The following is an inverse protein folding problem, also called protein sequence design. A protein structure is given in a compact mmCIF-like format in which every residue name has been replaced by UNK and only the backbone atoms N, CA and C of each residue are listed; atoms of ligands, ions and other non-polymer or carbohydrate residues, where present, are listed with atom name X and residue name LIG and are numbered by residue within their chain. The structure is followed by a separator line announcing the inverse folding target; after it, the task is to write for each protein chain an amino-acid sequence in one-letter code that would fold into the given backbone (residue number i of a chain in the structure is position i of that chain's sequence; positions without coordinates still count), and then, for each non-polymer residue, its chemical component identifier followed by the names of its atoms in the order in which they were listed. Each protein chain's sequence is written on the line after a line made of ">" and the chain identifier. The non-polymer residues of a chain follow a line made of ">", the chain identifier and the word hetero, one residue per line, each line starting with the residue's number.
data_IF_437899923965
#
_entry.id   IF_437899923965
#
_cell.length_a   1.000
_cell.length_b   1.000
_cell.length_c   1.000
_cell.angle_alpha   90.00
_cell.angle_beta   90.00
_cell.angle_gamma   90.00
#
_symmetry.space_group_name_H-M   'P 1'
#
loop_
_entity.id
_entity.type
_entity.pdbx_description
1 polymer ?
#
# COMPACT_ATOMS: atom_id res chain seq x y z
N UNK A 1 16.54 -41.29 -14.82
CA UNK A 1 15.78 -41.09 -16.05
C UNK A 1 15.58 -42.50 -16.48
N UNK A 2 14.52 -43.38 -15.92
CA UNK A 2 14.18 -44.49 -16.10
C UNK A 2 12.79 -44.59 -16.99
N UNK A 3 12.99 -45.18 -18.01
CA UNK A 3 11.92 -45.31 -18.95
C UNK A 3 11.44 -46.73 -18.96
N UNK A 4 10.12 -46.95 -18.95
CA UNK A 4 9.19 -48.32 -18.76
C UNK A 4 8.83 -47.52 -20.05
N UNK A 5 8.47 -49.09 -20.95
CA UNK A 5 7.52 -48.70 -22.49
C UNK A 5 6.81 -50.53 -21.75
N UNK A 6 5.60 -49.94 -21.89
CA UNK A 6 4.73 -50.98 -21.68
C UNK A 6 3.60 -51.67 -22.80
N UNK A 7 3.76 -52.62 -23.57
CA UNK A 7 2.88 -53.08 -24.34
C UNK A 7 3.20 -52.50 -26.13
N UNK A 8 3.41 -53.53 -26.63
CA UNK A 8 3.62 -53.52 -28.57
C UNK A 8 2.29 -53.90 -28.55
N UNK A 9 1.53 -53.12 -29.58
CA UNK A 9 0.55 -53.77 -30.53
C UNK A 9 1.28 -53.73 -32.06
N UNK A 10 0.53 -54.29 -32.99
CA UNK A 10 1.14 -54.81 -34.50
C UNK A 10 0.01 -53.73 -35.09
N UNK A 11 0.71 -53.24 -36.36
CA UNK A 11 0.07 -52.25 -37.19
C UNK A 11 -0.85 -52.88 -37.72
N UNK A 12 -1.76 -52.16 -37.79
CA UNK A 12 -3.39 -52.39 -38.66
C UNK A 12 -3.84 -50.96 -39.06
N UNK A 13 -3.12 -50.36 -40.48
CA UNK A 13 -3.72 -49.34 -41.61
C UNK A 13 -4.19 -47.86 -40.42
N UNK A 14 -3.19 -47.31 -39.91
CA UNK A 14 -2.75 -45.84 -39.72
C UNK A 14 -1.49 -46.13 -38.94
N UNK A 15 -0.50 -44.58 -38.88
CA UNK A 15 0.22 -44.31 -37.95
C UNK A 15 -0.19 -43.84 -36.59
N UNK A 16 0.81 -44.88 -35.84
CA UNK A 16 -0.27 -44.60 -33.81
C UNK A 16 0.45 -43.51 -33.68
N UNK A 17 -0.66 -42.22 -33.11
CA UNK A 17 -0.23 -41.13 -31.99
C UNK A 17 0.79 -41.61 -30.98
N UNK A 18 2.03 -41.25 -31.22
CA UNK A 18 2.83 -41.73 -29.96
C UNK A 18 2.36 -40.60 -28.74
N UNK A 19 1.48 -41.25 -28.07
CA UNK A 19 1.35 -40.46 -26.55
C UNK A 19 2.89 -40.57 -25.57
N UNK A 20 3.51 -39.49 -26.03
CA UNK A 20 4.45 -39.75 -24.15
C UNK A 20 4.07 -39.10 -23.53
N UNK A 21 3.24 -39.24 -22.24
CA UNK A 21 3.24 -38.56 -21.19
C UNK A 21 4.22 -38.18 -20.57
N UNK A 22 4.93 -37.02 -20.57
CA UNK A 22 6.02 -36.77 -19.60
C UNK A 22 5.56 -36.20 -18.62
N UNK A 23 5.54 -36.78 -17.27
CA UNK A 23 6.03 -36.96 -15.85
C UNK A 23 7.30 -35.81 -15.54
N UNK A 24 7.00 -34.68 -15.75
CA UNK A 24 8.13 -33.62 -14.84
C UNK A 24 8.46 -34.05 -13.25
N UNK A 25 9.34 -34.69 -12.65
CA UNK A 25 9.89 -34.72 -11.51
C UNK A 25 9.99 -33.29 -11.03
N UNK A 26 9.26 -32.94 -9.88
CA UNK A 26 9.03 -31.29 -9.44
C UNK A 26 10.79 -31.82 -8.29
N UNK A 27 11.59 -30.88 -8.85
CA UNK A 27 13.06 -30.88 -8.54
C UNK A 27 13.49 -29.45 -8.78
N UNK A 28 12.73 -28.24 -8.07
CA UNK A 28 13.23 -26.97 -7.69
C UNK A 28 14.28 -26.92 -6.68
N UNK A 29 15.04 -28.01 -5.85
CA UNK A 29 15.59 -27.48 -5.15
C UNK A 29 17.22 -27.34 -5.74
N UNK A 30 17.66 -28.18 -6.90
CA UNK A 30 18.94 -28.35 -7.11
C UNK A 30 19.45 -26.43 -7.68
N UNK A 31 18.34 -26.20 -8.21
CA UNK A 31 18.66 -24.86 -9.20
C UNK A 31 18.56 -23.87 -8.25
N UNK A 32 17.65 -24.17 -7.52
CA UNK A 32 17.75 -23.14 -5.87
C UNK A 32 18.50 -22.78 -5.24
N UNK A 33 18.82 -23.87 -4.92
CA UNK A 33 20.49 -24.44 -3.96
C UNK A 33 22.13 -23.61 -4.49
N UNK A 34 21.93 -24.16 -6.16
CA UNK A 34 23.31 -23.51 -6.72
C UNK A 34 22.92 -22.14 -6.69
N UNK A 35 22.14 -21.51 -7.37
CA UNK A 35 21.53 -19.81 -7.18
C UNK A 35 21.93 -19.18 -5.72
N UNK A 36 21.40 -19.87 -4.67
CA UNK A 36 21.84 -19.51 -3.20
C UNK A 36 23.34 -19.81 -2.91
N UNK A 37 23.60 -20.94 -3.20
CA UNK A 37 25.27 -20.82 -2.87
C UNK A 37 26.36 -20.06 -3.61
N UNK A 38 25.92 -19.75 -5.15
CA UNK A 38 26.82 -18.80 -5.66
C UNK A 38 26.38 -17.09 -5.14
N UNK A 39 25.12 -17.24 -4.48
CA UNK A 39 25.11 -15.44 -3.56
C UNK A 39 25.51 -15.78 -3.07
N UNK A 40 25.76 -16.26 -1.94
CA UNK A 40 26.88 -16.57 -0.72
C UNK A 40 28.06 -16.58 -0.74
N UNK A 41 28.34 -17.23 -1.99
CA UNK A 41 29.89 -16.66 -2.29
C UNK A 41 30.83 -15.55 -2.99
N UNK A 42 29.67 -14.60 -3.00
CA UNK A 42 30.48 -13.19 -3.77
C UNK A 42 30.21 -11.95 -2.11
N UNK A 43 29.82 -12.52 -1.23
CA UNK A 43 29.49 -11.81 -0.01
C UNK A 43 30.99 -11.51 0.86
N UNK A 44 31.68 -10.96 1.09
CA UNK A 44 33.43 -10.36 1.59
C UNK A 44 33.36 -10.95 3.31
N UNK A 45 34.66 -12.03 2.89
CA UNK A 45 35.04 -12.87 4.20
C UNK A 45 35.63 -11.55 5.01
N UNK A 46 34.45 -11.13 5.79
CA UNK A 46 34.87 -10.89 7.17
C UNK A 46 35.34 -11.55 8.08
N UNK A 47 36.52 -11.20 9.12
CA UNK A 47 36.69 -12.24 10.06
C UNK A 47 35.66 -12.31 11.46
N UNK A 48 35.10 -13.41 11.68
CA UNK A 48 33.95 -13.70 12.37
C UNK A 48 35.07 -13.66 13.87
N UNK A 49 34.21 -12.64 15.15
CA UNK A 49 34.74 -12.83 16.12
C UNK A 49 33.61 -13.62 17.06
N UNK A 50 34.16 -14.42 18.17
CA UNK A 50 32.69 -15.40 18.94
C UNK A 50 31.85 -14.70 19.58
N UNK A 51 31.77 -13.37 18.96
CA UNK A 51 30.07 -12.88 19.88
C UNK A 51 29.22 -12.31 18.24
N UNK A 52 29.28 -12.31 17.52
CA UNK A 52 28.90 -12.38 16.10
C UNK A 52 27.82 -13.37 15.16
N UNK A 53 27.87 -14.38 15.53
CA UNK A 53 27.40 -15.42 15.02
C UNK A 53 25.86 -15.83 15.23
N UNK A 54 25.03 -14.24 15.14
CA UNK A 54 23.73 -14.58 14.21
C UNK A 54 24.11 -13.23 13.15
N UNK A 55 23.97 -13.34 12.36
CA UNK A 55 23.62 -11.79 11.56
C UNK A 55 22.07 -11.84 11.70
N UNK A 56 21.78 -11.18 12.48
CA UNK A 56 20.52 -10.66 12.42
C UNK A 56 19.74 -10.45 10.90
N UNK A 57 18.85 -11.81 11.15
CA UNK A 57 18.52 -11.88 9.62
C UNK A 57 17.38 -10.37 9.53
N UNK A 58 17.68 -9.56 8.40
CA UNK A 58 16.52 -9.00 8.07
C UNK A 58 15.09 -9.22 8.48
N UNK A 59 14.75 -10.63 8.45
CA UNK A 59 13.56 -11.29 8.63
C UNK A 59 13.16 -10.76 9.92
N UNK A 60 13.91 -9.80 11.07
CA UNK A 60 12.70 -9.33 11.87
C UNK A 60 12.89 -8.24 12.57
N UNK A 61 13.28 -7.20 11.52
CA UNK A 61 13.11 -5.69 11.75
C UNK A 61 11.96 -5.52 9.90
N UNK A 62 11.21 -6.77 9.78
CA UNK A 62 10.18 -5.67 9.17
C UNK A 62 9.48 -4.33 9.23
N UNK A 63 9.58 -3.29 8.45
CA UNK A 63 8.85 -1.73 8.89
C UNK A 63 7.57 -2.43 8.68
N UNK A 64 6.64 -1.91 9.46
CA UNK A 64 5.17 -2.62 9.77
C UNK A 64 4.38 -0.93 9.21
N UNK A 65 3.98 -1.15 7.75
CA UNK A 65 2.80 -0.13 6.91
C UNK A 65 1.56 0.15 6.93
N UNK A 66 1.26 0.77 7.69
CA UNK A 66 -0.29 0.72 7.76
C UNK A 66 -0.69 2.03 6.98
N UNK A 67 -1.51 1.50 5.34
CA UNK A 67 -2.51 2.45 5.04
C UNK A 67 -4.05 2.58 5.59
N UNK A 68 -4.32 4.15 5.63
CA UNK A 68 -5.58 4.70 6.16
C UNK A 68 -6.21 5.17 4.96
N UNK A 69 -7.40 5.19 4.05
CA UNK A 69 -7.90 5.58 3.35
C UNK A 69 -9.46 5.96 2.93
N UNK A 70 -9.95 7.29 3.80
CA UNK A 70 -11.21 7.71 3.52
C UNK A 70 -11.63 7.31 1.94
N UNK A 71 -12.36 6.22 1.53
CA UNK A 71 -12.62 6.05 0.04
C UNK A 71 -13.88 6.29 -0.36
N UNK A 72 -14.85 6.67 0.22
CA UNK A 72 -16.15 7.03 0.06
C UNK A 72 -16.87 6.39 -1.14
N UNK A 73 -16.93 5.52 -0.43
CA UNK A 73 -17.86 4.00 -1.36
C UNK A 73 -16.72 3.31 -2.12
N UNK A 74 -16.08 1.93 -1.61
CA UNK A 74 -15.32 1.31 -2.08
C UNK A 74 -15.55 0.36 -3.38
N UNK A 75 -16.95 0.51 -3.82
CA UNK A 75 -17.30 -0.42 -4.64
C UNK A 75 -17.17 -0.55 -6.40
N UNK A 76 -16.97 0.64 -6.77
CA UNK A 76 -16.07 0.41 -7.97
C UNK A 76 -14.83 1.22 -7.92
N UNK A 77 -13.87 1.16 -6.99
CA UNK A 77 -12.82 1.73 -6.52
C UNK A 77 -12.01 0.44 -6.23
N UNK A 78 -11.81 -0.64 -6.68
CA UNK A 78 -11.17 -1.46 -6.59
C UNK A 78 -9.67 -1.75 -7.69
N UNK A 79 -9.45 -1.59 -8.62
CA UNK A 79 -8.02 -0.91 -9.24
C UNK A 79 -7.35 0.23 -8.71
N UNK A 80 -7.81 1.52 -7.98
CA UNK A 80 -7.42 2.25 -7.63
C UNK A 80 -6.62 1.71 -6.57
N UNK A 81 -7.48 1.06 -5.94
CA UNK A 81 -7.03 0.08 -4.20
C UNK A 81 -6.01 -0.51 -4.62
N UNK A 82 -6.17 -1.85 -5.50
CA UNK A 82 -4.84 -2.19 -5.96
C UNK A 82 -3.89 -1.53 -6.29
N UNK A 83 -3.58 -0.75 -7.31
CA UNK A 83 -2.77 0.31 -7.36
C UNK A 83 -1.75 1.06 -6.18
N UNK A 84 -2.64 1.41 -5.00
CA UNK A 84 -2.19 1.78 -4.04
C UNK A 84 -1.57 0.71 -3.26
N UNK A 85 -2.13 -0.27 -2.91
CA UNK A 85 -1.41 -1.62 -2.57
C UNK A 85 -0.16 -2.09 -3.24
N UNK A 86 0.31 -1.84 -4.51
CA UNK A 86 0.75 -2.13 -5.33
C UNK A 86 2.13 -1.48 -5.26
N UNK A 87 1.85 -0.22 -5.10
CA UNK A 87 3.01 1.05 -5.01
C UNK A 87 3.41 0.94 -3.76
N UNK A 88 2.58 1.14 -2.77
CA UNK A 88 3.10 1.16 -1.28
C UNK A 88 3.63 0.00 -0.65
N UNK A 89 2.90 -0.94 -0.55
CA UNK A 89 2.82 -2.96 0.09
C UNK A 89 2.69 -2.48 1.40
N UNK A 90 1.63 -2.06 1.64
CA UNK A 90 0.92 -1.59 3.18
C UNK A 90 0.94 -3.54 3.89
N UNK A 91 1.38 -3.48 5.28
CA UNK A 91 1.30 -4.60 5.97
C UNK A 91 -0.78 -4.87 6.43
N UNK A 92 -0.76 -3.26 6.74
CA UNK A 92 -1.77 -3.34 7.07
C UNK A 92 -2.86 -2.07 5.99
N UNK A 93 -3.77 -2.31 5.83
CA UNK A 93 -5.38 -1.44 4.98
C UNK A 93 -6.30 -1.23 5.56
N UNK A 94 -6.19 0.36 5.73
CA UNK A 94 -7.37 0.73 6.24
C UNK A 94 -8.17 1.48 5.80
N UNK A 95 -9.73 0.68 5.07
CA UNK A 95 -10.66 1.56 4.41
C UNK A 95 -11.66 2.55 5.46
N UNK A 96 -12.34 3.47 5.06
CA UNK A 96 -13.69 4.33 5.42
C UNK A 96 -14.44 4.87 4.71
N UNK A 97 -15.25 5.20 5.20
CA UNK A 97 -16.51 5.52 4.36
C UNK A 97 -17.06 4.26 3.13
N UNK A 98 -16.74 3.23 3.48
CA UNK A 98 -16.80 1.81 2.37
C UNK A 98 -18.32 1.83 1.84
N UNK A 99 -19.40 2.59 2.50
CA UNK A 99 -20.77 2.58 2.21
C UNK A 99 -21.28 1.47 1.32
N UNK A 100 -20.80 0.05 1.79
CA UNK A 100 -20.77 -1.38 1.61
C UNK A 100 -21.36 -1.87 3.01
N UNK A 101 -22.00 -2.64 2.41
CA UNK A 101 -22.33 -3.96 3.79
C UNK A 101 -22.87 -5.30 3.29
N UNK A 102 -22.72 -6.20 4.11
CA UNK A 102 -23.48 -7.70 4.05
C UNK A 102 -22.48 -8.43 2.73
N UNK A 103 -23.25 -8.93 1.66
CA UNK A 103 -22.71 -9.79 0.49
C UNK A 103 -21.65 -8.89 -0.31
N UNK A 104 -22.30 -7.79 -0.50
CA UNK A 104 -21.97 -7.20 -1.51
C UNK A 104 -20.58 -6.50 -0.76
N UNK A 105 -19.93 -6.18 0.17
CA UNK A 105 -19.27 -5.65 0.86
C UNK A 105 -18.19 -6.79 1.19
N UNK A 106 -18.61 -7.95 1.28
CA UNK A 106 -17.78 -9.46 1.00
C UNK A 106 -17.38 -9.67 -0.18
N UNK A 107 -17.77 -9.76 -1.39
CA UNK A 107 -17.18 -9.79 -2.71
C UNK A 107 -16.04 -8.87 -2.76
N UNK A 108 -16.19 -7.46 -2.43
CA UNK A 108 -15.39 -6.73 -2.74
C UNK A 108 -14.01 -6.87 -1.73
N UNK A 109 -14.48 -7.01 -0.41
CA UNK A 109 -13.25 -7.51 0.56
C UNK A 109 -12.13 -8.78 -0.30
N UNK A 110 -12.98 -9.89 -1.09
CA UNK A 110 -12.72 -11.11 -1.34
C UNK A 110 -11.07 -10.70 -2.42
N UNK A 111 -11.72 -9.84 -3.07
CA UNK A 111 -11.24 -9.50 -3.95
C UNK A 111 -9.77 -8.49 -3.91
N UNK A 112 -9.71 -7.71 -2.40
CA UNK A 112 -8.57 -7.19 -2.32
C UNK A 112 -6.89 -7.79 -2.20
N UNK A 113 -7.41 -8.54 -1.58
CA UNK A 113 -6.21 -9.66 -1.97
C UNK A 113 -5.54 -10.35 -0.68
N UNK A 114 -5.71 -9.70 0.85
CA UNK A 114 -5.26 -9.96 2.05
C UNK A 114 -5.51 -10.90 2.55
N UNK A 115 -4.78 -11.87 3.74
CA UNK A 115 -5.11 -13.19 4.40
C UNK A 115 -5.97 -13.08 5.45
N UNK A 116 -5.93 -11.33 6.21
CA UNK A 116 -6.25 -11.38 7.19
C UNK A 116 -7.85 -9.76 7.11
N UNK A 117 -9.01 -10.17 7.40
CA UNK A 117 -10.18 -9.15 7.57
C UNK A 117 -10.69 -8.49 8.88
N UNK A 118 -11.24 -7.98 9.12
CA UNK A 118 -12.09 -7.27 10.12
C UNK A 118 -13.02 -5.79 9.52
N UNK A 119 -14.22 -6.47 9.91
CA UNK A 119 -14.99 -4.86 9.48
C UNK A 119 -15.81 -4.39 10.56
N UNK A 120 -16.26 -3.05 10.24
CA UNK A 120 -17.62 -2.69 11.25
C UNK A 120 -18.25 -2.52 9.84
N UNK A 121 -19.81 -2.49 9.66
CA UNK A 121 -20.43 -2.66 8.85
C UNK A 121 -21.25 -0.83 8.18
N UNK A 122 -21.74 -0.75 7.17
CA UNK A 122 -21.65 0.66 6.87
C UNK A 122 -23.47 0.78 7.30
N UNK A 123 -23.97 1.97 8.01
CA UNK A 123 -25.34 2.15 8.18
C UNK A 123 -26.03 2.95 7.37
N UNK A 124 -26.70 1.71 5.86
CA UNK A 124 -26.88 2.81 5.08
C UNK A 124 -25.90 3.12 3.70
N UNK A 125 -25.95 4.17 3.33
CA UNK A 125 -25.00 5.00 2.44
C UNK A 125 -23.56 5.67 3.26
N UNK A 126 -23.97 5.29 4.90
CA UNK A 126 -23.08 5.78 5.52
C UNK A 126 -21.94 5.07 6.26
N UNK A 127 -20.99 5.33 6.88
CA UNK A 127 -19.96 5.08 7.59
C UNK A 127 -19.44 3.65 7.02
N UNK A 128 -18.58 2.54 7.62
CA UNK A 128 -17.90 1.79 7.41
C UNK A 128 -16.80 1.60 7.48
N UNK A 129 -15.69 0.87 8.01
CA UNK A 129 -14.49 0.69 8.07
C UNK A 129 -14.42 -0.74 8.17
N UNK A 130 -13.20 -0.74 7.17
CA UNK A 130 -12.89 -2.27 6.65
C UNK A 130 -11.08 -2.12 6.66
N UNK A 131 -10.65 -3.22 7.50
CA UNK A 131 -9.45 -3.26 7.91
C UNK A 131 -9.13 -4.39 7.21
N UNK A 132 -7.78 -4.61 6.85
CA UNK A 132 -7.00 -5.88 6.00
C UNK A 132 -5.62 -6.06 6.86
N UNK A 133 -5.18 -7.18 6.72
CA UNK A 133 -3.95 -7.24 7.20
C UNK A 133 -3.02 -8.72 6.44
N UNK A 134 -1.88 -8.76 6.74
CA UNK A 134 -1.15 -9.76 6.35
C UNK A 134 -0.99 -10.59 7.27
N UNK A 135 -1.59 -11.72 7.39
CA UNK A 135 -1.75 -12.30 8.58
C UNK A 135 -0.62 -13.40 8.56
N UNK A 136 0.76 -13.26 7.45
CA UNK A 136 1.98 -13.75 7.45
C UNK A 136 2.97 -12.97 8.55
N UNK A 137 2.59 -12.13 8.37
CA UNK A 137 3.58 -10.92 8.97
C UNK A 137 3.09 -10.33 10.42
N UNK A 138 1.56 -10.17 10.71
CA UNK A 138 0.86 -9.41 11.92
C UNK A 138 -0.09 -10.19 12.25
N UNK A 139 -0.31 -10.10 13.12
CA UNK A 139 -2.06 -10.70 13.92
C UNK A 139 -2.72 -9.57 14.21
N UNK A 140 -3.93 -9.15 14.25
CA UNK A 140 -4.74 -8.14 14.16
C UNK A 140 -6.26 -8.90 15.88
N UNK A 141 -6.20 -8.10 16.69
CA UNK A 141 -7.26 -8.80 16.88
C UNK A 141 -8.15 -7.61 17.84
N UNK A 142 -9.22 -7.85 17.28
CA UNK A 142 -10.14 -6.55 18.04
C UNK A 142 -10.12 -6.39 19.23
N UNK A 143 -9.89 -4.86 19.64
CA UNK A 143 -10.34 -4.67 21.34
C UNK A 143 -11.14 -3.47 21.10
N UNK A 144 -11.49 -3.38 20.30
CA UNK A 144 -12.71 -2.25 20.66
C UNK A 144 -13.66 -1.84 19.20
N UNK A 145 -14.91 -1.98 18.88
CA UNK A 145 -15.73 -1.80 17.90
C UNK A 145 -16.58 -0.57 17.96
N UNK A 146 -16.71 0.31 16.98
CA UNK A 146 -17.35 1.53 17.05
C UNK A 146 -17.83 2.18 15.90
N UNK A 147 -18.91 2.66 15.41
CA UNK A 147 -18.99 3.33 14.23
C UNK A 147 -18.48 4.45 13.63
N UNK A 148 -17.66 4.76 14.54
CA UNK A 148 -16.38 6.21 14.29
C UNK A 148 -14.71 5.73 14.68
N UNK A 149 -14.73 4.15 15.01
CA UNK A 149 -13.51 3.59 15.31
C UNK A 149 -13.25 2.90 15.39
N UNK A 150 -12.42 1.96 14.52
CA UNK A 150 -11.92 0.41 14.94
C UNK A 150 -10.33 0.45 15.58
N UNK A 151 -10.29 0.17 17.09
CA UNK A 151 -9.33 -0.16 17.65
C UNK A 151 -8.73 -1.79 17.80
N UNK A 152 -8.04 -1.69 17.17
CA UNK A 152 -7.51 -3.40 17.15
C UNK A 152 -5.90 -3.47 17.81
N UNK A 153 -5.43 -4.22 18.61
CA UNK A 153 -4.35 -5.09 19.14
C UNK A 153 -3.57 -5.32 18.01
N UNK A 154 -2.07 -4.87 17.70
CA UNK A 154 -1.37 -5.51 16.39
C UNK A 154 -0.40 -5.82 17.65
N UNK A 155 -0.16 -7.70 16.91
CA UNK A 155 0.37 -8.26 17.21
C UNK A 155 1.56 -8.99 16.43
N UNK A 156 2.99 -8.37 16.19
CA UNK A 156 4.16 -8.86 15.26
C UNK A 156 5.14 -10.09 16.18
N UNK A 157 5.27 -11.06 15.37
CA UNK A 157 6.25 -11.96 16.14
C UNK A 157 7.42 -11.46 16.93
N UNK A 158 7.71 -11.64 18.11
CA UNK A 158 9.29 -10.96 18.48
C UNK A 158 9.10 -9.81 18.86
N UNK A 159 7.57 -8.97 18.54
CA UNK A 159 7.54 -7.90 19.53
C UNK A 159 6.31 -7.36 20.25
N UNK A 160 6.06 -7.15 21.21
CA UNK A 160 5.46 -6.23 22.22
C UNK A 160 4.23 -6.24 21.71
N UNK A 161 2.37 -6.37 21.71
CA UNK A 161 1.41 -5.35 21.08
C UNK A 161 1.30 -4.45 21.42
N UNK A 162 0.82 -4.04 20.88
CA UNK A 162 0.34 -2.35 20.67
C UNK A 162 -0.70 -2.09 20.18
N UNK A 163 -1.95 -0.54 20.76
CA UNK A 163 -2.83 -0.51 19.87
C UNK A 163 -3.02 0.40 18.64
N UNK A 164 -3.66 0.20 18.01
CA UNK A 164 -3.99 0.82 17.01
C UNK A 164 -5.60 1.34 16.62
N UNK A 165 -6.02 2.52 16.68
CA UNK A 165 -7.55 2.65 15.93
C UNK A 165 -7.18 3.36 15.18
N UNK A 166 -8.01 2.66 14.10
CA UNK A 166 -8.54 3.60 12.93
C UNK A 166 -9.81 4.11 13.11
N UNK A 167 -9.64 5.49 12.76
CA UNK A 167 -10.36 6.85 12.85
C UNK A 167 -11.53 7.27 11.66
N UNK A 168 -12.46 7.23 11.85
CA UNK A 168 -13.62 7.75 11.13
C UNK A 168 -14.90 8.60 11.68
N UNK A 169 -14.09 10.16 12.34
CA UNK A 169 -15.18 10.64 13.18
C UNK A 169 -16.17 11.62 12.34
N UNK A 170 -17.56 11.43 12.74
CA UNK A 170 -18.35 12.22 12.01
C UNK A 170 -18.46 13.64 11.71
N UNK A 171 -19.01 14.02 10.98
CA UNK A 171 -18.56 15.09 10.38
C UNK A 171 -19.83 16.14 11.33
N UNK A 172 -20.47 15.74 12.23
CA UNK A 172 -21.51 16.30 12.68
C UNK A 172 -20.65 16.53 14.20
N UNK A 173 -21.10 17.42 14.60
CA UNK A 173 -19.91 18.03 16.08
C UNK A 173 -20.50 17.26 17.30
N UNK A 174 -21.91 17.02 17.35
CA UNK A 174 -22.51 16.33 18.56
C UNK A 174 -21.43 14.89 18.49
N UNK A 175 -22.07 14.22 17.50
CA UNK A 175 -21.46 12.80 16.92
C UNK A 175 -19.85 12.33 17.61
N UNK A 176 -19.58 13.42 16.80
CA UNK A 176 -17.46 13.50 17.27
C UNK A 176 -17.21 13.28 18.42
N UNK A 177 -17.90 14.47 19.15
CA UNK A 177 -17.66 14.37 20.82
C UNK A 177 -17.58 13.26 21.39
N UNK A 178 -18.60 12.35 20.96
CA UNK A 178 -19.16 10.69 21.03
C UNK A 178 -17.77 10.24 21.20
N UNK A 179 -17.29 10.36 20.04
CA UNK A 179 -15.82 9.03 19.52
C UNK A 179 -14.82 9.65 20.31
N UNK A 180 -14.58 11.38 20.98
CA UNK A 180 -13.59 11.87 21.86
C UNK A 180 -13.49 11.18 23.45
N UNK A 181 -15.06 11.21 23.97
CA UNK A 181 -15.23 10.12 24.80
C UNK A 181 -15.09 8.85 25.12
N UNK A 182 -15.35 8.28 23.95
CA UNK A 182 -14.50 7.13 23.84
C UNK A 182 -13.23 6.79 23.40
N UNK A 183 -12.83 7.45 22.85
CA UNK A 183 -11.31 7.21 22.97
C UNK A 183 -10.57 7.35 24.27
N UNK A 184 -11.11 8.48 24.84
CA UNK A 184 -10.51 8.58 26.49
C UNK A 184 -10.88 7.41 27.03
N UNK A 185 -11.60 7.20 27.31
CA UNK A 185 -12.40 5.54 27.92
C UNK A 185 -11.33 4.18 27.87
N UNK A 186 -10.29 4.37 26.59
CA UNK A 186 -9.86 3.83 25.51
C UNK A 186 -8.01 3.78 26.68
N UNK A 187 -7.87 5.18 26.30
CA UNK A 187 -6.63 5.79 26.79
C UNK A 187 -6.92 5.46 28.77
N UNK A 188 -8.18 5.27 29.34
CA UNK A 188 -7.80 5.33 30.63
C UNK A 188 -8.08 3.51 31.01
N UNK A 189 -7.98 2.49 30.06
CA UNK A 189 -7.90 1.46 30.23
C UNK A 189 -6.75 0.89 29.88
N UNK A 190 -5.68 1.65 28.69
CA UNK A 190 -4.65 1.29 28.10
C UNK A 190 -3.16 2.16 28.37
N UNK A 191 -2.28 1.77 28.98
CA UNK A 191 -1.14 2.65 29.37
C UNK A 191 0.02 2.13 27.92
N UNK A 192 -0.14 1.27 27.02
CA UNK A 192 1.34 1.24 26.28
C UNK A 192 1.11 1.52 25.15
N UNK A 193 1.97 1.66 24.10
CA UNK A 193 2.00 2.17 22.83
C UNK A 193 0.96 2.37 21.74
N UNK A 194 -0.12 3.27 21.63
CA UNK A 194 -1.23 3.86 20.92
C UNK A 194 -0.91 4.36 20.04
N UNK A 195 -1.11 4.14 18.54
CA UNK A 195 -1.36 4.87 17.14
C UNK A 195 -3.02 5.65 16.91
N UNK A 196 -3.22 6.49 16.60
CA UNK A 196 -4.69 6.68 15.99
C UNK A 196 -4.49 7.30 14.67
N UNK A 197 -5.10 6.77 13.69
CA UNK A 197 -4.87 7.66 12.69
C UNK A 197 -6.39 7.21 11.41
N UNK A 198 -6.40 8.30 10.99
CA UNK A 198 -7.63 8.12 9.82
C UNK A 198 -8.46 9.71 9.76
N UNK A 199 -9.42 9.81 9.74
CA UNK A 199 -10.15 11.01 9.00
C UNK A 199 -10.46 11.87 10.64
N UNK A 200 -10.27 12.55 11.16
CA UNK A 200 -10.86 13.04 12.25
C UNK A 200 -12.06 14.44 12.01
N UNK A 201 -12.50 14.81 10.91
CA UNK A 201 -12.95 15.80 10.32
C UNK A 201 -13.25 16.85 11.02
N UNK A 202 -11.81 16.96 11.09
CA UNK A 202 -11.38 18.41 12.41
C UNK A 202 -9.97 19.07 11.98
N UNK A 203 -9.34 19.91 12.11
CA UNK A 203 -8.01 20.70 11.72
C UNK A 203 -7.84 21.30 12.99
N UNK A 204 -6.34 20.97 13.71
CA UNK A 204 -6.24 21.42 14.71
C UNK A 204 -5.75 23.41 14.62
N UNK A 205 -5.80 23.63 13.49
CA UNK A 205 -5.46 25.46 13.45
C UNK A 205 -6.26 25.78 11.74
N UNK A 206 -6.83 27.17 11.96
CA UNK A 206 -7.14 27.71 10.69
C UNK A 206 -6.16 27.44 8.98
N UNK A 207 -4.59 27.51 9.88
CA UNK A 207 -3.86 27.18 8.55
C UNK A 207 -3.43 26.27 8.19
N UNK A 208 -3.76 24.81 8.70
CA UNK A 208 -4.19 23.74 7.94
C UNK A 208 -5.35 23.53 6.88
N UNK A 209 -6.05 24.79 6.22
CA UNK A 209 -7.00 24.85 5.51
C UNK A 209 -7.22 26.18 4.65
N UNK A 210 -8.04 25.90 3.60
CA UNK A 210 -7.83 27.28 2.56
C UNK A 210 -9.66 26.71 2.27
N UNK A 211 -10.08 28.24 2.84
CA UNK A 211 -11.37 28.40 2.91
C UNK A 211 -11.64 29.96 4.15
N UNK A 212 -13.14 29.89 3.56
CA UNK A 212 -13.12 30.88 4.50
C UNK A 212 -14.10 30.39 5.71
N UNK A 213 -13.12 30.53 6.76
CA UNK A 213 -13.78 30.70 8.21
C UNK A 213 -14.42 31.41 9.26
N UNK A 214 -15.10 31.20 10.04
CA UNK A 214 -15.68 32.21 11.03
C UNK A 214 -15.11 31.73 12.54
N UNK A 215 -15.90 32.46 13.19
CA UNK A 215 -15.63 32.20 15.11
C UNK A 215 -15.69 30.69 15.16
N UNK A 216 -17.29 30.19 14.74
CA UNK A 216 -16.92 28.50 15.49
C UNK A 216 -16.37 27.75 14.68
N UNK A 217 -15.68 28.34 13.66
CA UNK A 217 -14.74 26.92 13.11
C UNK A 217 -13.24 27.56 13.83
N UNK A 218 -12.49 28.55 14.29
CA UNK A 218 -11.82 28.37 15.13
C UNK A 218 -12.16 28.16 16.50
N UNK A 219 -13.61 27.79 16.85
CA UNK A 219 -13.44 27.12 18.23
C UNK A 219 -13.48 25.75 18.38
N UNK A 220 -13.66 24.84 17.29
CA UNK A 220 -13.71 23.94 17.02
C UNK A 220 -12.13 23.51 16.89
N UNK A 221 -11.45 24.10 16.17
CA UNK A 221 -9.87 24.02 15.87
C UNK A 221 -9.13 23.98 17.37
N UNK A 222 -9.01 24.83 18.15
CA UNK A 222 -9.07 24.80 19.58
C UNK A 222 -9.86 23.63 20.50
N UNK A 223 -10.63 23.49 20.54
CA UNK A 223 -11.51 22.13 20.96
C UNK A 223 -10.51 20.83 20.57
N UNK A 224 -10.56 20.85 19.07
CA UNK A 224 -9.43 19.48 18.61
C UNK A 224 -8.20 19.79 18.84
N UNK A 225 -7.43 20.81 19.27
CA UNK A 225 -6.38 20.70 19.42
C UNK A 225 -5.67 20.56 20.94
N UNK A 226 -7.03 21.34 21.98
CA UNK A 226 -7.04 21.11 23.48
C UNK A 226 -7.26 19.40 23.61
N UNK A 227 -8.32 18.71 22.71
CA UNK A 227 -8.36 17.66 23.41
C UNK A 227 -7.39 15.95 22.83
N UNK A 228 -6.47 16.64 21.74
CA UNK A 228 -5.26 16.63 21.48
C UNK A 228 -3.75 16.60 22.76
N UNK A 229 -4.00 17.34 23.27
CA UNK A 229 -2.69 18.31 24.57
C UNK A 229 -3.57 17.09 25.29
N UNK A 230 -4.75 17.07 26.02
CA UNK A 230 -5.20 16.83 26.98
C UNK A 230 -5.06 15.25 27.04
N UNK A 231 -5.14 14.56 25.86
CA UNK A 231 -4.90 12.89 25.65
C UNK A 231 -3.67 12.91 25.62
N UNK A 232 -2.27 13.40 25.93
CA UNK A 232 -0.89 13.48 25.43
C UNK A 232 -0.90 12.91 24.19
N UNK A 233 -1.56 13.04 23.10
CA UNK A 233 -1.03 12.54 21.61
C UNK A 233 -0.79 13.87 21.07
N UNK A 234 0.79 13.26 20.41
CA UNK A 234 1.63 14.13 19.77
C UNK A 234 1.40 13.43 17.87
N UNK A 235 1.09 14.53 17.41
CA UNK A 235 1.20 14.34 15.86
C UNK A 235 2.46 14.05 15.29
N UNK A 236 2.02 13.05 14.42
CA UNK A 236 3.43 12.74 13.79
C UNK A 236 4.30 13.45 12.50
N UNK A 237 2.93 14.78 12.04
CA UNK A 237 3.28 15.76 11.16
C UNK A 237 2.81 14.58 10.00
N UNK A 238 3.76 15.21 8.44
CA UNK A 238 3.31 14.14 7.70
C UNK A 238 4.14 14.89 6.16
N UNK A 239 4.97 13.68 5.43
CA UNK A 239 5.92 14.02 4.11
C UNK A 239 4.34 14.08 2.94
N UNK A 240 4.64 14.78 2.13
CA UNK A 240 3.99 15.02 0.85
C UNK A 240 2.87 16.14 0.75
N UNK A 241 1.95 15.89 0.14
CA UNK A 241 1.18 17.08 0.36
C UNK A 241 0.14 17.05 1.70
N UNK A 242 0.35 18.21 2.43
CA UNK A 242 0.11 18.79 3.72
C UNK A 242 -1.40 18.81 4.14
N UNK A 243 -2.57 18.98 3.28
CA UNK A 243 -3.55 18.89 3.36
C UNK A 243 -4.35 17.44 2.44
N UNK A 244 -5.06 17.31 3.37
CA UNK A 244 -5.56 15.65 3.07
C UNK A 244 -7.24 15.57 2.09
N UNK A 245 -7.58 16.64 1.93
CA UNK A 245 -9.05 16.67 1.90
C UNK A 245 -8.82 17.98 0.92
N UNK A 246 -9.52 17.92 0.23
CA UNK A 246 -9.94 18.69 -1.14
C UNK A 246 -11.37 18.13 -2.18
N UNK A 247 -12.09 19.74 -1.91
CA UNK A 247 -13.08 19.45 -3.30
C UNK A 247 -13.12 21.01 -4.04
N UNK A 248 -14.13 20.76 -5.04
CA UNK A 248 -14.29 21.97 -5.67
C UNK A 248 -13.36 21.75 -6.74
N UNK A 249 -13.33 22.03 -8.04
CA UNK A 249 -13.09 22.07 -9.61
C UNK A 249 -13.02 23.55 -10.09
N UNK A 250 -13.19 24.85 -9.23
CA UNK A 250 -13.24 25.89 -9.79
C UNK A 250 -12.23 26.66 -8.48
N UNK A 251 -11.77 27.76 -8.74
CA UNK A 251 -11.19 28.65 -8.21
C UNK A 251 -12.27 28.95 -6.87
N UNK A 252 -13.14 29.19 -7.22
CA UNK A 252 -14.60 30.07 -6.49
C UNK A 252 -15.15 28.99 -5.40
N UNK A 253 -14.74 27.47 -5.94
CA UNK A 253 -15.52 26.16 -5.34
C UNK A 253 -14.52 25.68 -4.48
N UNK A 254 -13.33 25.86 -4.86
CA UNK A 254 -12.41 25.27 -4.14
C UNK A 254 -12.16 25.20 -2.81
N UNK A 255 -11.59 23.96 -2.26
CA UNK A 255 -11.61 24.02 -0.84
C UNK A 255 -11.09 22.58 -0.27
N UNK A 256 -9.82 23.10 0.92
CA UNK A 256 -8.81 22.16 1.57
C UNK A 256 -8.54 21.87 2.68
N UNK A 257 -8.26 21.31 3.36
CA UNK A 257 -8.18 21.08 4.45
C UNK A 257 -7.50 19.05 4.91
N UNK A 258 -6.45 19.89 6.16
CA UNK A 258 -5.96 18.33 6.70
C UNK A 258 -6.54 18.02 7.69
N UNK A 259 -7.36 16.57 7.15
CA UNK A 259 -8.55 16.28 8.38
C UNK A 259 -8.19 14.65 8.77
N UNK A 260 -7.42 14.77 7.50
CA UNK A 260 -6.29 12.96 8.01
C UNK A 260 -5.20 13.24 8.57
N UNK A 261 -5.11 12.30 9.63
CA UNK A 261 -3.61 12.36 10.55
C UNK A 261 -3.27 10.66 11.42
N UNK A 262 -2.20 11.30 11.89
CA UNK A 262 -1.95 10.11 12.65
C UNK A 262 -1.09 11.07 13.89
N UNK A 263 -2.16 10.17 14.88
CA UNK A 263 -1.71 10.74 16.34
C UNK A 263 -1.38 9.33 17.25
N UNK A 264 -0.01 10.04 18.25
CA UNK A 264 0.07 8.68 18.66
C UNK A 264 0.96 9.17 20.10
N UNK A 265 0.75 8.24 21.17
CA UNK A 265 1.29 8.41 22.68
C UNK A 265 2.86 8.48 22.37
N UNK A 266 3.53 9.05 23.55
CA UNK A 266 4.77 8.85 23.89
C UNK A 266 5.38 7.64 24.26
N UNK A 267 4.70 6.46 24.47
CA UNK A 267 4.88 4.98 24.48
C UNK A 267 5.05 4.60 23.19
N UNK A 268 4.13 4.85 22.34
CA UNK A 268 4.81 4.44 20.94
C UNK A 268 5.70 5.37 19.94
N UNK A 269 5.73 6.63 20.11
CA UNK A 269 6.62 7.37 19.82
C UNK A 269 8.03 6.17 20.17
N UNK A 270 8.67 6.39 21.33
CA UNK A 270 9.78 6.01 22.18
C UNK A 270 9.70 4.80 21.20
N UNK A 271 9.07 3.95 20.99
CA UNK A 271 8.87 2.67 20.60
C UNK A 271 9.35 2.36 19.36
N UNK A 272 8.98 3.45 18.24
CA UNK A 272 8.93 3.92 17.11
C UNK A 272 9.30 4.98 16.78
N UNK A 273 10.63 5.37 17.16
CA UNK A 273 11.24 6.90 16.85
C UNK A 273 11.36 7.52 16.29
N UNK A 274 11.80 6.38 14.60
CA UNK A 274 11.44 6.77 13.25
C UNK A 274 10.01 6.85 12.93
N UNK A 275 9.19 6.49 13.88
CA UNK A 275 7.84 6.21 12.90
C UNK A 275 7.11 7.82 12.39
N UNK A 276 6.70 7.69 11.08
CA UNK A 276 6.53 8.73 10.41
C UNK A 276 5.56 8.59 9.89
N UNK A 277 4.61 9.75 8.98
CA UNK A 277 3.41 9.70 8.09
C UNK A 277 3.74 10.05 6.68
N UNK A 278 3.57 9.44 5.98
CA UNK A 278 3.29 10.04 4.14
C UNK A 278 1.88 10.45 3.71
N UNK A 279 1.28 11.43 3.16
CA UNK A 279 0.20 11.49 2.74
C UNK A 279 0.20 11.47 1.11
N UNK A 280 -0.18 10.49 0.92
CA UNK A 280 -0.35 10.05 -0.85
C UNK A 280 -1.03 10.97 -1.74
N UNK A 281 -0.77 11.08 -2.77
CA UNK A 281 -1.77 11.92 -3.86
C UNK A 281 -3.44 11.70 -3.66
N UNK A 282 -4.37 12.36 -3.92
CA UNK A 282 -5.90 12.17 -3.74
C UNK A 282 -5.86 11.71 -5.39
N UNK A 283 -6.36 10.59 -4.99
CA UNK A 283 -6.98 9.56 -6.50
C UNK A 283 -8.69 9.79 -6.60
N UNK A 284 -9.41 8.72 -6.55
CA UNK A 284 -10.68 8.55 -6.63
C UNK A 284 -11.24 9.00 -5.49
N UNK A 285 -11.02 9.62 -4.37
CA UNK A 285 -11.93 10.06 -3.27
C UNK A 285 -11.72 11.49 -3.20
N UNK A 286 -12.33 12.42 -2.40
CA UNK A 286 -12.05 13.64 -1.83
C UNK A 286 -11.00 13.56 -0.85
N UNK A 287 -10.73 12.40 -0.39
CA UNK A 287 -9.38 12.06 0.57
C UNK A 287 -7.94 11.76 -0.14
N UNK A 288 -7.35 12.03 0.92
CA UNK A 288 -5.67 11.05 0.39
C UNK A 288 -5.74 10.32 1.39
N UNK A 289 -4.79 9.15 0.48
CA UNK A 289 -4.34 8.21 1.47
C UNK A 289 -3.43 8.82 2.17
N UNK A 290 -3.49 8.29 3.74
CA UNK A 290 -2.12 8.41 4.48
C UNK A 290 -1.42 7.20 4.23
N UNK A 291 -0.25 6.71 4.45
CA UNK A 291 0.78 6.15 4.81
C UNK A 291 1.47 6.04 6.12
N UNK A 292 1.74 4.99 7.07
CA UNK A 292 2.37 5.32 8.10
C UNK A 292 3.53 4.26 8.28
N UNK A 293 4.60 4.60 8.76
CA UNK A 293 5.93 3.46 9.07
C UNK A 293 6.15 3.60 10.12
N UNK A 294 6.35 2.62 10.63
CA UNK A 294 7.27 2.38 11.88
C UNK A 294 8.89 2.78 11.77
N UNK A 295 9.08 2.56 10.86
CA UNK A 295 11.06 3.02 10.69
C UNK A 295 10.87 4.14 9.46
N UNK A 296 9.76 4.74 9.92
CA UNK A 296 10.18 6.20 8.46
C UNK A 296 10.28 5.56 7.23
N UNK A 297 10.69 6.85 5.96
CA UNK A 297 10.28 6.39 4.96
C UNK A 297 11.30 6.74 4.13
N UNK A 298 13.19 6.26 5.13
CA UNK A 298 13.94 6.60 4.58
C UNK A 298 14.05 5.60 3.33
N UNK A 299 15.17 5.60 2.57
CA UNK A 299 15.50 4.64 1.81
C UNK A 299 16.81 3.57 2.00
N UNK A 300 15.45 2.56 2.53
CA UNK A 300 16.23 1.39 2.89
C UNK A 300 17.02 1.12 1.15
N UNK A 301 18.49 0.72 1.68
CA UNK A 301 19.29 0.34 0.14
C UNK A 301 18.59 -1.12 -0.60
N UNK A 302 18.63 -0.43 -2.06
CA UNK A 302 17.61 -0.71 -3.12
C UNK A 302 18.39 -2.30 -2.39
N UNK A 303 17.69 -3.23 -2.06
CA UNK A 303 17.96 -4.53 -2.08
C UNK A 303 17.41 -5.10 -3.87
N UNK A 304 18.67 -5.92 -4.39
CA UNK A 304 18.38 -6.22 -5.81
C UNK A 304 17.69 -6.46 -6.43
N UNK A 305 16.56 -6.24 -6.95
CA UNK A 305 15.44 -6.90 -7.19
C UNK A 305 15.74 -7.95 -7.86
N UNK A 306 15.24 -9.59 -7.76
CA UNK A 306 15.83 -10.01 -9.26
C UNK A 306 14.92 -10.17 -10.33
N UNK A 307 15.25 -10.15 -11.21
CA UNK A 307 14.72 -10.31 -12.66
C UNK A 307 13.22 -11.12 -12.45
N UNK A 308 11.99 -10.98 -13.00
CA UNK A 308 11.12 -11.85 -13.51
C UNK A 308 10.31 -11.85 -14.48
N UNK A 309 10.63 -12.82 -15.36
CA UNK A 309 9.66 -12.74 -16.72
C UNK A 309 8.21 -12.60 -16.07
N UNK A 310 8.07 -11.54 -17.52
CA UNK A 310 6.47 -11.47 -17.52
C UNK A 310 6.22 -12.09 -18.58
N UNK A 311 4.58 -12.97 -18.64
CA UNK A 311 4.19 -13.57 -19.38
C UNK A 311 3.81 -13.40 -20.53
N UNK A 312 2.96 -11.74 -20.55
CA UNK A 312 2.59 -10.84 -21.47
C UNK A 312 3.85 -10.74 -22.63
N UNK A 313 4.97 -10.39 -22.43
CA UNK A 313 6.00 -10.65 -23.70
C UNK A 313 5.69 -11.79 -24.50
N UNK A 314 5.53 -13.10 -24.35
CA UNK A 314 4.95 -13.95 -25.36
C UNK A 314 3.91 -13.75 -26.94
N UNK A 315 3.11 -12.61 -26.00
CA UNK A 315 2.15 -12.28 -26.75
C UNK A 315 2.41 -10.94 -28.11
N UNK A 316 3.75 -10.74 -27.33
CA UNK A 316 4.13 -8.88 -28.17
C UNK A 316 5.05 -9.20 -29.48
N UNK A 317 4.08 -9.12 -30.66
CA UNK A 317 4.50 -9.17 -31.72
C UNK A 317 6.37 -8.85 -32.36
N UNK A 318 7.11 -7.77 -31.95
CA UNK A 318 8.23 -7.96 -31.90
C UNK A 318 9.11 -8.84 -30.82
N UNK A 319 8.90 -9.57 -29.64
CA UNK A 319 9.25 -10.53 -28.50
C UNK A 319 10.23 -11.40 -29.40
N UNK A 320 9.56 -12.25 -30.14
CA UNK A 320 9.95 -13.21 -31.14
C UNK A 320 11.30 -12.28 -31.73
N UNK A 321 11.24 -11.19 -32.32
CA UNK A 321 12.90 -10.66 -33.40
C UNK A 321 13.69 -10.36 -32.06
N UNK A 322 12.91 -10.30 -30.96
CA UNK A 322 13.96 -9.49 -29.79
C UNK A 322 14.98 -10.34 -29.55
N UNK A 323 13.93 -11.49 -29.18
CA UNK A 323 14.57 -13.00 -28.95
C UNK A 323 15.82 -13.53 -29.83
N UNK A 324 15.42 -13.90 -31.02
CA UNK A 324 16.56 -13.84 -31.85
C UNK A 324 17.59 -12.83 -31.95
N UNK A 325 17.48 -11.91 -32.06
CA UNK A 325 18.53 -10.98 -32.36
C UNK A 325 19.58 -10.79 -31.22
N UNK A 326 18.69 -11.28 -30.22
CA UNK A 326 19.57 -11.20 -28.42
C UNK A 326 20.48 -12.60 -27.98
N UNK A 327 19.73 -13.64 -28.61
CA UNK A 327 20.18 -14.76 -27.96
C UNK A 327 21.71 -14.98 -28.60
N UNK A 328 22.44 -15.53 -27.87
CA UNK A 328 23.81 -16.36 -27.93
C UNK A 328 23.94 -17.68 -27.49
N UNK A 329 23.90 -18.47 -28.24
CA UNK A 329 24.00 -19.70 -27.61
C UNK A 329 25.48 -20.44 -27.52
N UNK A 330 26.33 -19.42 -27.93
CA UNK A 330 27.84 -19.85 -27.93
C UNK A 330 28.96 -18.89 -26.25
N UNK A 331 27.84 -18.58 -25.73
CA UNK A 331 28.05 -17.43 -24.33
C UNK A 331 27.75 -18.21 -23.16
N UNK A 332 28.67 -18.11 -22.46
CA UNK A 332 28.36 -18.75 -20.72
C UNK A 332 27.44 -18.22 -20.27
N UNK A 333 26.58 -19.64 -19.88
CA UNK A 333 25.18 -19.37 -19.77
C UNK A 333 24.67 -18.20 -18.46
N UNK A 334 25.71 -17.88 -17.19
CA UNK A 334 25.09 -17.14 -15.82
C UNK A 334 25.65 -15.95 -16.59
N UNK A 335 26.97 -15.73 -17.65
CA UNK A 335 26.94 -14.13 -18.16
C UNK A 335 25.72 -13.76 -19.11
N UNK A 336 25.13 -14.95 -20.09
CA UNK A 336 24.83 -14.58 -20.55
C UNK A 336 23.58 -13.95 -20.60
N UNK A 337 22.45 -15.40 -19.45
CA UNK A 337 21.52 -14.78 -18.72
C UNK A 337 21.24 -13.09 -17.71
N UNK A 338 22.74 -12.93 -17.30
CA UNK A 338 22.28 -11.85 -16.92
C UNK A 338 22.31 -10.66 -17.62
N UNK A 339 22.95 -10.80 -19.10
CA UNK A 339 23.23 -9.93 -20.23
C UNK A 339 21.77 -10.21 -20.45
N UNK A 340 21.31 -11.00 -21.13
CA UNK A 340 19.83 -11.05 -21.82
C UNK A 340 18.76 -10.49 -20.93
N UNK A 341 18.61 -10.56 -19.59
CA UNK A 341 17.97 -10.12 -18.11
C UNK A 341 17.83 -8.42 -18.64
N UNK A 342 19.46 -7.87 -18.85
CA UNK A 342 19.14 -6.47 -18.72
C UNK A 342 18.95 -6.11 -19.98
N UNK A 343 18.99 -6.78 -21.10
CA UNK A 343 18.55 -6.26 -22.38
C UNK A 343 16.78 -6.31 -22.32
N UNK A 344 16.47 -7.15 -22.01
CA UNK A 344 15.03 -7.48 -21.59
C UNK A 344 13.98 -6.82 -21.11
N UNK A 345 14.88 -6.68 -19.52
CA UNK A 345 14.37 -5.30 -18.99
C UNK A 345 14.17 -4.06 -19.50
N UNK A 346 15.31 -3.68 -20.41
CA UNK A 346 15.38 -2.31 -21.25
C UNK A 346 14.33 -2.42 -22.34
N UNK A 347 13.97 -3.49 -22.65
CA UNK A 347 13.31 -3.28 -24.24
C UNK A 347 11.89 -3.46 -23.65
N UNK A 348 11.90 -4.42 -22.33
CA UNK A 348 10.35 -4.16 -21.83
C UNK A 348 10.07 -2.74 -21.23
N UNK A 349 11.00 -2.27 -20.70
CA UNK A 349 11.07 -0.59 -20.80
C UNK A 349 10.86 0.28 -21.60
N UNK A 350 11.09 -0.05 -22.75
CA UNK A 350 10.41 0.79 -23.99
C UNK A 350 9.09 0.28 -25.42
N UNK A 351 8.88 -0.96 -25.10
CA UNK A 351 7.74 -1.61 -25.32
C UNK A 351 6.18 -1.70 -25.24
N UNK A 352 6.74 -1.96 -23.54
CA UNK A 352 5.90 -2.70 -22.82
C UNK A 352 5.07 -1.27 -21.73
N UNK A 353 6.69 -0.59 -21.10
CA UNK A 353 6.49 0.10 -19.72
C UNK A 353 5.53 1.83 -20.28
N UNK A 354 4.90 1.89 -21.43
CA UNK A 354 4.45 2.96 -21.76
C UNK A 354 3.32 3.81 -20.53
N UNK A 355 2.36 2.80 -20.27
CA UNK A 355 1.47 2.80 -19.14
C UNK A 355 2.04 2.84 -17.88
N UNK A 356 2.74 1.82 -17.51
CA UNK A 356 3.57 1.98 -15.90
C UNK A 356 4.57 3.41 -15.90
N UNK A 357 4.99 3.79 -17.09
CA UNK A 357 5.96 4.68 -16.65
C UNK A 357 4.86 6.49 -16.66
N UNK A 358 4.31 6.25 -17.46
CA UNK A 358 2.99 7.72 -17.72
C UNK A 358 2.03 7.46 -16.27
N UNK A 359 2.07 6.22 -15.94
CA UNK A 359 1.75 6.06 -14.29
C UNK A 359 1.93 6.87 -13.57
N UNK A 360 3.81 6.68 -13.19
CA UNK A 360 4.47 7.22 -12.43
C UNK A 360 5.01 8.43 -12.28
N UNK A 361 4.84 8.70 -13.93
CA UNK A 361 5.22 10.57 -13.63
C UNK A 361 3.31 10.86 -13.86
N UNK A 362 2.16 10.81 -13.73
CA UNK A 362 1.09 11.43 -13.65
C UNK A 362 1.22 11.41 -12.00
N UNK A 363 1.30 10.44 -11.57
CA UNK A 363 1.67 10.38 -9.80
C UNK A 363 2.69 11.54 -8.97
N UNK A 364 3.47 11.50 -9.66
CA UNK A 364 4.60 12.64 -9.54
C UNK A 364 4.21 14.04 -9.75
N UNK A 365 2.91 14.01 -10.77
CA UNK A 365 2.90 15.75 -10.96
C UNK A 365 1.69 15.93 -10.16
N UNK A 366 0.84 14.91 -10.30
CA UNK A 366 -0.39 15.18 -8.95
C UNK A 366 0.32 15.28 -7.51
N UNK A 367 1.61 14.71 -7.19
CA UNK A 367 1.62 14.56 -5.71
C UNK A 367 2.81 16.46 -6.08
N UNK A 368 3.27 16.92 -7.10
CA UNK A 368 3.61 17.84 -6.97
C UNK A 368 2.80 19.21 -6.64
N UNK A 369 1.50 19.21 -7.80
CA UNK A 369 0.56 19.71 -7.81
C UNK A 369 0.18 20.34 -6.41
N UNK A 370 -0.80 19.13 -5.72
CA UNK A 370 -2.02 18.85 -4.89
C UNK A 370 -0.61 19.62 -3.41
N UNK A 371 0.64 19.02 -3.35
CA UNK A 371 1.53 20.22 -2.63
C UNK A 371 1.55 21.18 -2.42
N UNK A 372 1.17 21.88 -3.59
CA UNK A 372 1.38 23.92 -4.33
C UNK A 372 -0.13 24.01 -3.54
N UNK A 373 -0.64 23.35 -4.01
CA UNK A 373 -1.91 23.34 -3.54
C UNK A 373 -3.10 23.40 -2.04
N UNK A 374 -1.94 22.39 -1.08
CA UNK A 374 -2.49 22.59 0.13
C UNK A 374 -2.06 23.93 0.84
N UNK A 375 -0.81 24.53 0.41
CA UNK A 375 0.05 26.05 0.57
C UNK A 375 -0.82 27.27 0.17
N UNK A 376 -1.73 27.10 -1.01
CA UNK A 376 -2.61 28.01 -1.16
C UNK A 376 -3.74 27.69 -2.97
N UNK A 377 -4.56 28.55 -2.76
CA UNK A 377 -5.51 28.30 -3.99
C UNK A 377 -5.17 29.55 -5.30
N UNK A 378 -4.37 28.34 -6.41
CA UNK A 378 -3.82 28.84 -7.88
C UNK A 378 -4.96 28.01 -8.72
N UNK A 379 -5.76 29.01 -9.48
CA UNK A 379 -7.00 28.67 -10.22
C UNK A 379 -6.11 27.92 -11.61
N UNK A 380 -5.15 28.07 -11.50
CA UNK A 380 -4.58 27.38 -13.15
C UNK A 380 -4.34 25.86 -12.74
N UNK A 381 -3.51 25.93 -11.68
CA UNK A 381 -3.28 24.45 -10.52
C UNK A 381 -4.72 23.55 -10.47
N UNK A 382 -5.81 24.42 -10.18
CA UNK A 382 -6.68 23.57 -9.91
C UNK A 382 -7.19 22.84 -11.29
N UNK A 383 -7.50 23.39 -12.62
CA UNK A 383 -7.66 22.85 -13.73
C UNK A 383 -6.66 22.27 -14.18
N UNK A 384 -5.23 21.96 -13.87
CA UNK A 384 -4.55 20.91 -14.07
C UNK A 384 -4.20 19.49 -13.37
N UNK A 385 -4.62 19.74 -12.14
CA UNK A 385 -5.20 18.65 -10.87
C UNK A 385 -5.98 17.95 -12.02
N UNK A 386 -7.18 18.58 -12.14
CA UNK A 386 -8.48 17.89 -12.56
C UNK A 386 -7.72 17.12 -13.71
N UNK A 387 -7.27 17.78 -14.83
CA UNK A 387 -7.17 17.12 -16.11
C UNK A 387 -6.24 16.04 -15.80
N UNK A 388 -4.96 16.41 -14.74
CA UNK A 388 -4.27 14.65 -14.59
C UNK A 388 -4.65 13.51 -13.66
N UNK A 389 -5.82 13.79 -12.95
CA UNK A 389 -6.67 12.92 -12.45
C UNK A 389 -7.58 12.51 -13.32
N UNK A 390 -7.70 12.83 -14.54
CA UNK A 390 -8.55 12.01 -15.65
C UNK A 390 -7.89 11.50 -16.43
N UNK A 391 -6.90 11.67 -17.11
CA UNK A 391 -5.75 11.10 -17.51
C UNK A 391 -4.95 9.67 -16.94
N UNK A 392 -5.16 10.24 -15.37
CA UNK A 392 -4.62 9.40 -14.26
C UNK A 392 -6.03 7.45 -14.49
N UNK A 393 -6.99 8.17 -14.39
CA UNK A 393 -8.34 7.45 -14.43
C UNK A 393 -8.23 6.44 -16.06
N UNK A 394 -7.87 7.15 -17.16
CA UNK A 394 -7.79 6.74 -18.51
C UNK A 394 -6.58 5.38 -18.61
N UNK A 395 -5.17 5.67 -17.74
CA UNK A 395 -4.45 5.04 -17.65
C UNK A 395 -4.88 4.06 -16.90
N UNK A 396 -5.00 4.22 -15.45
CA UNK A 396 -5.60 2.39 -14.96
C UNK A 396 -6.99 1.90 -15.74
N UNK A 397 -7.64 2.30 -16.24
CA UNK A 397 -8.54 1.98 -17.56
C UNK A 397 -7.97 1.40 -18.52
N UNK A 398 -6.67 1.79 -19.48
CA UNK A 398 -6.15 0.99 -20.31
C UNK A 398 -4.80 0.29 -19.57
N UNK A 399 -5.14 0.02 -18.27
CA UNK A 399 -4.27 -0.96 -17.54
C UNK A 399 -5.16 -2.38 -17.31
N UNK A 400 -5.97 -2.14 -17.09
CA UNK A 400 -7.55 -3.20 -16.95
C UNK A 400 -7.78 -4.17 -17.94
N UNK A 401 -7.77 -3.24 -19.01
CA UNK A 401 -7.92 -4.26 -20.98
C UNK A 401 -6.56 -4.90 -20.99
N UNK A 402 -5.72 -5.20 -19.93
CA UNK A 402 -4.77 -5.87 -20.47
C UNK A 402 -4.25 -7.04 -19.30
#
# INVERSE_FOLDING_TARGET
>A
MVVRVATYLPPEHNPPDMMATFEIPYVTEGPMRALREAYLSILPNVPLNVYDRYPLFPMFNMSLKIMVWNVQGAGNKLSIIRELIRNNDPTVLVLVETHLSGEQAQRVCDRIGFSGQLRVEAQGFSGGIWMFWRAELVNVNAFETHTQHLTVEINKVGEDPWLFSAIYAAPGTTLRKELWSELEKIKDRYDGPWLLAGDFNETTSMIERNGVGGSEMQRRCREFANWIENNALIDLGCSGPEHTWFRGVSTTTFKSARLDRGLANDAWRLRFDEGAVRNLPKSQSGHCPILISTTGFAPVPTATKPFRFQAAWLNHQKFQEFVALNWNQNAPIISFLKEFACKLNDWNKREFYNIFRRKSELWARLEGIQSELSKGRQGHLVKLEAKLRREMDEVLYEEELL
#
